data_IF_055914614603
#
_entry.id   IF_055914614603
#
_cell.length_a   1.000
_cell.length_b   1.000
_cell.length_c   1.000
_cell.angle_alpha   90.00
_cell.angle_beta   90.00
_cell.angle_gamma   90.00
#
_symmetry.space_group_name_H-M   'P 1'
#
loop_
_entity.id
_entity.type
_entity.pdbx_description
1 polymer ?
#
# COMPACT_ATOMS: atom_id res chain seq x y z
N UNK A 1 -1.68 6.69 9.54
CA UNK A 1 -2.31 6.63 8.10
C UNK A 1 -3.30 7.92 8.21
N UNK A 2 -3.12 9.06 7.52
CA UNK A 2 -3.75 9.80 7.06
C UNK A 2 -4.42 10.01 5.59
N UNK A 3 -5.38 10.33 5.01
CA UNK A 3 -5.70 10.70 3.59
C UNK A 3 -6.49 12.01 3.40
N UNK A 4 -6.01 12.68 3.05
CA UNK A 4 -7.06 14.05 2.38
C UNK A 4 -7.11 13.67 1.00
N UNK A 5 -8.32 13.96 0.61
CA UNK A 5 -9.48 13.29 -1.12
C UNK A 5 -9.96 14.89 -1.47
N UNK A 6 -9.82 14.43 -3.03
CA UNK A 6 -10.62 15.22 -3.57
C UNK A 6 -10.61 15.66 -5.10
N UNK A 7 -11.93 15.85 -5.87
CA UNK A 7 -12.36 15.56 -7.39
C UNK A 7 -11.24 15.33 -8.03
N UNK A 8 -9.96 16.10 -7.41
CA UNK A 8 -8.57 15.92 -8.53
C UNK A 8 -7.72 15.24 -8.04
N UNK A 9 -7.50 14.69 -6.79
CA UNK A 9 -6.67 13.20 -6.30
C UNK A 9 -6.73 12.96 -4.60
N UNK A 10 -6.19 12.31 -4.45
CA UNK A 10 -5.70 11.56 -3.21
C UNK A 10 -4.54 12.06 -2.61
N UNK A 11 -3.70 12.57 -1.50
CA UNK A 11 -2.81 12.56 -0.77
C UNK A 11 -2.89 11.95 0.72
N UNK A 12 -2.25 10.41 0.67
CA UNK A 12 -2.12 9.63 1.84
C UNK A 12 -0.56 9.90 2.46
N UNK A 13 -1.06 9.91 3.86
CA UNK A 13 0.54 10.10 4.69
C UNK A 13 0.72 9.38 5.27
N UNK A 14 1.85 8.04 5.57
CA UNK A 14 1.73 7.34 6.94
C UNK A 14 3.00 7.67 7.66
N UNK A 15 2.92 6.93 8.46
CA UNK A 15 4.13 7.90 9.66
C UNK A 15 4.43 6.37 10.49
N UNK A 16 5.66 5.82 9.95
CA UNK A 16 6.07 4.27 11.05
C UNK A 16 6.80 4.70 12.33
N UNK A 17 6.90 3.85 13.01
CA UNK A 17 7.18 3.87 14.40
C UNK A 17 8.54 4.23 14.41
N UNK A 18 9.61 4.07 13.63
CA UNK A 18 11.04 4.44 13.30
C UNK A 18 11.24 5.81 13.20
N UNK A 19 10.35 6.56 12.75
CA UNK A 19 9.71 8.13 12.78
C UNK A 19 9.92 8.06 11.00
N UNK A 20 10.15 7.34 9.69
CA UNK A 20 9.94 7.54 8.63
C UNK A 20 8.74 8.10 8.55
N UNK A 21 8.52 8.84 7.11
CA UNK A 21 7.58 9.06 6.57
C UNK A 21 7.39 8.93 4.88
N UNK A 22 6.43 8.07 4.75
CA UNK A 22 5.94 8.47 3.28
C UNK A 22 4.65 9.09 2.92
N UNK A 23 4.58 9.60 1.71
CA UNK A 23 3.52 10.20 0.82
C UNK A 23 3.34 9.93 0.37
N UNK A 24 1.76 9.61 -0.31
CA UNK A 24 1.34 8.91 -1.87
C UNK A 24 0.72 9.67 -2.30
N UNK A 25 0.66 10.15 -4.04
CA UNK A 25 -0.01 10.86 -4.72
C UNK A 25 -0.74 10.54 -5.32
N UNK A 26 -2.24 10.12 -5.37
CA UNK A 26 -3.31 9.51 -6.48
C UNK A 26 -3.78 10.60 -7.49
N UNK A 27 -3.72 10.90 -9.06
CA UNK A 27 -4.06 11.69 -9.36
C UNK A 27 -5.53 11.00 -10.51
N UNK A 28 -6.60 12.02 -9.73
CA UNK A 28 -7.64 11.35 -11.07
C UNK A 28 -7.75 12.37 -12.15
N UNK A 29 -7.82 13.57 -12.35
CA UNK A 29 -7.98 14.41 -13.27
C UNK A 29 -6.63 14.84 -13.67
N UNK A 30 -6.37 14.77 -14.64
CA UNK A 30 -5.40 15.22 -15.63
C UNK A 30 -3.91 13.95 -16.16
N UNK A 31 -2.62 14.34 -15.96
CA UNK A 31 -1.66 13.62 -16.49
C UNK A 31 -1.41 12.94 -15.68
N UNK A 32 -1.01 11.77 -15.54
CA UNK A 32 -0.68 11.09 -14.17
C UNK A 32 0.66 10.10 -14.90
N UNK A 33 1.44 10.23 -13.97
CA UNK A 33 2.97 9.39 -14.13
C UNK A 33 3.53 8.43 -12.29
N UNK A 34 4.21 7.44 -13.23
CA UNK A 34 4.55 6.40 -11.99
C UNK A 34 5.80 6.84 -11.61
N UNK A 35 6.25 6.93 -10.72
CA UNK A 35 7.31 7.59 -9.89
C UNK A 35 7.40 7.87 -8.59
N UNK A 36 8.23 7.96 -7.92
CA UNK A 36 8.62 8.99 -6.72
C UNK A 36 10.12 9.28 -6.09
N UNK A 37 10.10 9.56 -5.07
CA UNK A 37 11.54 10.29 -4.71
C UNK A 37 12.10 9.67 -3.39
N UNK A 38 13.06 8.54 -3.39
CA UNK A 38 13.19 8.32 -1.77
C UNK A 38 14.07 9.05 -1.07
N UNK A 39 14.17 9.67 -0.41
CA UNK A 39 15.20 10.00 0.65
C UNK A 39 15.82 9.27 1.71
N UNK A 40 16.91 9.01 1.65
CA UNK A 40 17.83 8.13 2.11
C UNK A 40 19.03 9.21 3.16
N UNK A 41 19.55 8.53 3.98
CA UNK A 41 20.77 9.07 4.79
C UNK A 41 21.49 9.31 3.96
N UNK A 42 22.12 8.75 2.79
CA UNK A 42 23.23 9.53 2.48
C UNK A 42 22.57 9.71 0.20
N UNK A 43 22.16 9.48 0.23
CA UNK A 43 21.33 10.54 -1.12
C UNK A 43 19.69 10.59 -0.85
N UNK A 44 19.43 11.50 -2.30
CA UNK A 44 17.72 10.89 -2.70
C UNK A 44 18.24 10.64 -3.38
N UNK A 45 17.19 9.49 -4.63
CA UNK A 45 17.16 8.88 -5.75
C UNK A 45 16.02 9.08 -5.75
N UNK A 46 15.67 9.41 -7.87
CA UNK A 46 13.98 8.94 -7.96
C UNK A 46 13.98 7.02 -8.33
N UNK A 47 12.80 6.74 -7.88
CA UNK A 47 12.34 5.41 -7.62
C UNK A 47 10.54 5.18 -9.09
N UNK A 48 10.24 4.17 -9.35
CA UNK A 48 9.12 3.74 -9.30
C UNK A 48 8.84 3.97 -10.80
N UNK A 49 10.03 4.31 -11.75
CA UNK A 49 9.44 4.71 -13.43
C UNK A 49 8.90 3.31 -13.76
N UNK A 50 7.69 3.15 -14.55
CA UNK A 50 7.00 2.24 -15.21
C UNK A 50 8.42 1.44 -16.12
N UNK A 51 8.95 0.29 -16.09
CA UNK A 51 9.91 -0.56 -16.97
C UNK A 51 9.09 -1.82 -17.36
N UNK A 52 8.07 -1.70 -17.57
CA UNK A 52 7.00 -3.37 -18.51
C UNK A 52 7.36 -4.55 -17.67
N UNK A 53 6.69 -5.33 -17.74
CA UNK A 53 6.71 -6.66 -16.96
C UNK A 53 7.54 -7.70 -17.15
N UNK A 54 8.46 -7.26 -17.66
CA UNK A 54 10.09 -8.35 -17.63
C UNK A 54 10.02 -8.67 -16.30
N UNK A 55 10.19 -7.88 -15.57
CA UNK A 55 11.19 -7.79 -14.19
C UNK A 55 10.24 -8.46 -13.17
N UNK A 56 9.00 -8.11 -13.38
CA UNK A 56 7.58 -9.03 -12.63
C UNK A 56 7.40 -10.56 -13.06
N UNK A 57 7.51 -10.97 -14.02
CA UNK A 57 7.54 -12.30 -15.02
C UNK A 57 8.88 -12.84 -14.62
N UNK A 58 9.76 -12.67 -14.77
CA UNK A 58 11.00 -13.07 -13.90
C UNK A 58 11.14 -13.04 -12.38
N UNK A 59 10.22 -12.88 -11.49
CA UNK A 59 10.06 -13.32 -9.91
C UNK A 59 8.78 -14.31 -10.81
N UNK A 60 7.92 -13.72 -10.85
CA UNK A 60 6.93 -15.13 -11.00
C UNK A 60 7.65 -16.33 -11.41
N UNK A 61 8.61 -16.82 -12.14
CA UNK A 61 9.56 -17.59 -12.81
C UNK A 61 9.62 -18.56 -11.58
N UNK A 62 11.02 -17.31 -11.54
CA UNK A 62 11.70 -17.85 -10.02
C UNK A 62 11.07 -18.37 -8.53
N UNK A 63 9.90 -17.67 -8.48
CA UNK A 63 8.93 -18.61 -7.45
C UNK A 63 8.50 -19.82 -8.16
N UNK A 64 8.15 -20.29 -9.12
CA UNK A 64 7.69 -21.34 -9.80
C UNK A 64 8.69 -22.61 -9.47
N UNK A 65 9.46 -21.97 -9.91
CA UNK A 65 11.26 -22.99 -9.75
C UNK A 65 11.65 -23.21 -8.38
N UNK A 66 11.38 -22.41 -7.92
CA UNK A 66 11.91 -22.44 -6.55
C UNK A 66 11.35 -22.83 -5.66
N UNK A 67 9.94 -22.29 -5.18
CA UNK A 67 8.97 -22.28 -4.25
C UNK A 67 9.35 -20.80 -3.00
N UNK A 68 10.30 -19.90 -3.51
CA UNK A 68 10.51 -18.92 -2.80
C UNK A 68 9.90 -17.99 -2.91
N UNK A 69 9.15 -17.36 -2.14
CA UNK A 69 8.21 -16.09 -3.01
C UNK A 69 9.30 -14.41 -2.55
N UNK A 70 9.38 -13.67 -3.72
CA UNK A 70 10.12 -12.83 -3.36
C UNK A 70 9.40 -11.41 -2.46
N UNK A 71 8.61 -11.92 -2.08
CA UNK A 71 7.87 -10.69 -1.29
C UNK A 71 7.42 -11.38 0.16
N UNK A 72 7.34 -11.10 1.33
CA UNK A 72 7.61 -11.76 2.04
C UNK A 72 5.53 -11.74 2.36
N UNK A 73 5.06 -12.61 3.14
CA UNK A 73 3.47 -12.55 3.58
C UNK A 73 3.23 -11.35 4.45
N UNK A 74 4.33 -10.67 5.49
CA UNK A 74 4.15 -9.89 6.49
C UNK A 74 4.30 -8.45 5.28
N UNK A 75 4.85 -8.52 4.76
CA UNK A 75 4.90 -7.07 3.55
C UNK A 75 3.58 -7.06 2.88
N UNK A 76 3.34 -8.36 2.37
CA UNK A 76 2.21 -8.19 1.76
C UNK A 76 1.37 -7.77 2.53
N UNK A 77 0.59 -8.38 4.07
CA UNK A 77 -0.07 -8.27 4.74
C UNK A 77 0.16 -6.44 5.01
N UNK A 78 1.06 -5.81 5.21
CA UNK A 78 1.25 -4.67 5.90
C UNK A 78 0.92 -3.72 4.63
N UNK A 79 1.25 -3.62 3.32
CA UNK A 79 0.86 -3.00 2.13
C UNK A 79 -0.47 -3.22 2.37
N UNK A 80 -1.21 -4.47 1.99
CA UNK A 80 -3.46 -4.08 2.53
C UNK A 80 -3.89 -3.50 3.35
N UNK A 81 -2.96 -3.25 4.53
CA UNK A 81 -3.24 -3.07 5.57
C UNK A 81 -3.57 -1.71 6.29
N UNK A 82 -2.32 -1.21 5.03
CA UNK A 82 -1.80 0.42 4.82
C UNK A 82 -2.89 1.04 3.77
N UNK A 83 -3.08 0.33 2.62
CA UNK A 83 -4.41 0.53 2.01
C UNK A 83 -5.75 0.62 2.59
N UNK A 84 -5.86 -0.85 3.88
CA UNK A 84 -7.38 -0.13 4.00
C UNK A 84 -7.56 0.67 5.14
N UNK A 85 -5.91 1.15 6.00
CA UNK A 85 -6.30 2.50 6.27
C UNK A 85 -6.04 3.61 5.91
N UNK A 86 -5.77 3.69 4.95
CA UNK A 86 -6.14 4.77 3.70
C UNK A 86 -7.44 5.04 3.54
N UNK A 87 -8.02 3.79 3.04
CA UNK A 87 -9.56 3.98 2.65
C UNK A 87 -10.37 4.06 4.17
N UNK A 88 -10.27 3.66 5.23
CA UNK A 88 -10.78 4.06 6.48
C UNK A 88 -10.69 5.39 6.93
N UNK A 89 -9.35 6.10 6.88
CA UNK A 89 -9.52 7.50 6.31
C UNK A 89 -9.86 8.45 5.71
N UNK A 90 -10.38 8.16 4.66
CA UNK A 90 -11.08 8.35 3.79
C UNK A 90 -12.44 8.45 3.65
N UNK A 91 -13.25 7.41 4.26
CA UNK A 91 -14.40 7.25 4.75
C UNK A 91 -14.59 8.14 6.23
N UNK A 92 -13.31 8.63 6.73
CA UNK A 92 -14.02 9.40 8.14
C UNK A 92 -13.10 11.11 7.80
N UNK A 93 -13.32 11.20 6.73
CA UNK A 93 -13.27 12.55 6.75
C UNK A 93 -11.85 12.94 7.16
N UNK A 94 -10.90 12.31 6.64
CA UNK A 94 -9.11 12.41 7.27
C UNK A 94 -9.05 12.10 8.34
N UNK A 95 -9.57 11.12 9.17
CA UNK A 95 -9.24 10.67 10.33
C UNK A 95 -7.73 10.17 10.68
N UNK A 96 -7.01 10.15 11.42
CA UNK A 96 -5.69 9.36 11.16
C UNK A 96 -6.41 8.22 11.85
N UNK A 97 -5.85 7.02 10.90
CA UNK A 97 -6.48 5.80 11.57
C UNK A 97 -4.72 4.88 11.39
N UNK A 98 -4.61 3.70 12.64
CA UNK A 98 -3.80 2.81 12.58
C UNK A 98 -3.66 1.82 11.93
N UNK A 99 -2.79 1.46 11.64
CA UNK A 99 -2.25 0.20 10.78
C UNK A 99 -2.89 -0.99 11.85
N UNK A 100 -2.98 -1.25 13.34
CA UNK A 100 -3.22 -2.30 14.06
C UNK A 100 -5.11 -1.90 14.02
N UNK A 101 -5.37 -0.65 13.86
CA UNK A 101 -6.89 -0.54 13.91
C UNK A 101 -7.44 -0.70 12.01
N UNK A 102 -6.95 -1.07 11.70
CA UNK A 102 -7.26 -1.24 9.86
C UNK A 102 -7.36 -3.08 9.64
N UNK A 103 -5.68 -3.26 10.28
CA UNK A 103 -5.16 -4.79 10.43
C UNK A 103 -6.99 -5.91 11.29
N UNK A 104 -7.54 -4.90 12.35
CA UNK A 104 -8.28 -5.86 13.25
C UNK A 104 -9.41 -5.26 12.41
N UNK A 105 -9.94 -4.45 11.87
CA UNK A 105 -10.96 -4.55 10.84
C UNK A 105 -10.73 -5.27 9.80
N UNK A 106 -9.83 -5.49 9.03
CA UNK A 106 -9.93 -6.38 8.26
C UNK A 106 -10.10 -7.69 8.64
N UNK A 107 -9.41 -7.86 9.59
CA UNK A 107 -9.86 -9.34 9.70
C UNK A 107 -11.00 -10.35 10.16
N UNK A 108 -11.70 -8.83 10.99
CA UNK A 108 -12.90 -9.39 11.30
C UNK A 108 -13.93 -9.50 9.64
N UNK A 109 -13.53 -8.55 9.15
CA UNK A 109 -14.49 -8.68 7.76
C UNK A 109 -13.98 -10.04 6.93
N UNK A 110 -12.94 -10.18 6.82
CA UNK A 110 -12.40 -11.61 6.44
C UNK A 110 -13.33 -12.46 7.32
N UNK A 111 -12.98 -12.78 8.25
CA UNK A 111 -14.17 -13.98 8.91
C UNK A 111 -15.43 -13.78 8.65
N UNK A 112 -15.79 -12.75 8.29
CA UNK A 112 -17.38 -13.00 7.85
C UNK A 112 -17.38 -13.17 6.90
N UNK A 113 -16.96 -13.21 5.79
CA UNK A 113 -17.05 -13.56 4.38
C UNK A 113 -16.83 -15.15 4.36
N UNK A 114 -15.33 -15.59 5.17
CA UNK A 114 -15.18 -17.24 4.90
C UNK A 114 -16.44 -18.28 5.64
N UNK A 115 -17.26 -17.58 6.80
CA UNK A 115 -18.39 -17.84 7.30
C UNK A 115 -19.35 -18.38 5.98
N UNK A 116 -19.35 -16.92 5.14
CA UNK A 116 -20.53 -17.12 3.99
C UNK A 116 -20.54 -17.73 2.72
N UNK A 117 -19.34 -18.49 2.43
CA UNK A 117 -18.52 -19.39 1.77
C UNK A 117 -19.08 -20.60 2.53
N UNK A 118 -18.83 -20.99 3.61
CA UNK A 118 -18.37 -22.11 4.26
C UNK A 118 -20.56 -22.34 4.41
N UNK A 119 -21.62 -22.41 3.86
CA UNK A 119 -22.58 -22.61 3.87
C UNK A 119 -22.71 -22.85 2.88
#
# INVERSE_FOLDING_TARGET
VNRMSSDRGDVVVGRWKDGRIGTFRGIKKGPAIYGGTAFGTKKAIEVGGYQGYKVLLEQILYFFQTGISPISREETIEIFTFMKASNMSKEENGRIVTLEEAYQKGWKDARKLIKTYNK
#
